data_IF_890287535653
#
_entry.id   IF_890287535653
#
_cell.length_a   1.000
_cell.length_b   1.000
_cell.length_c   1.000
_cell.angle_alpha   90.00
_cell.angle_beta   90.00
_cell.angle_gamma   90.00
#
_symmetry.space_group_name_H-M   'P 1'
#
loop_
_entity.id
_entity.type
_entity.pdbx_description
1 polymer ?
#
# COMPACT_ATOMS: atom_id res chain seq x y z
N UNK A 1 9.20 -7.79 -8.31
CA UNK A 1 9.78 -6.98 -7.16
C UNK A 1 9.77 -7.54 -5.93
N UNK A 2 10.95 -7.67 -5.22
CA UNK A 2 11.12 -7.49 -3.66
C UNK A 2 10.36 -6.76 -2.97
N UNK A 3 9.76 -7.24 -1.63
CA UNK A 3 8.68 -6.54 -0.95
C UNK A 3 9.23 -5.16 -0.66
N UNK A 4 10.50 -5.56 0.26
CA UNK A 4 11.73 -4.85 0.40
C UNK A 4 11.78 -2.79 -0.74
N UNK A 5 11.75 -3.39 -1.38
CA UNK A 5 11.95 -2.13 -2.95
C UNK A 5 10.66 -1.79 -2.86
N UNK A 6 9.25 -2.11 -2.78
CA UNK A 6 8.16 -2.04 -3.36
C UNK A 6 7.88 -1.01 -1.48
N UNK A 7 8.23 -1.28 -0.12
CA UNK A 7 8.29 -0.49 1.25
C UNK A 7 9.22 0.68 1.01
N UNK A 8 10.38 0.72 -0.20
CA UNK A 8 11.19 1.60 0.34
C UNK A 8 10.60 2.98 -0.82
N UNK A 9 10.11 2.49 -1.57
CA UNK A 9 8.92 2.93 -3.01
C UNK A 9 7.31 4.13 -1.86
N UNK A 10 7.23 3.09 -1.19
CA UNK A 10 6.11 3.91 -0.38
C UNK A 10 6.25 4.81 0.41
N UNK A 11 7.51 4.01 1.04
CA UNK A 11 8.07 5.29 2.25
C UNK A 11 8.37 6.52 1.19
N UNK A 12 8.71 6.95 0.32
CA UNK A 12 8.95 8.20 -0.07
C UNK A 12 7.62 9.00 -0.62
N UNK A 13 6.34 8.21 -0.57
CA UNK A 13 5.67 8.66 -1.10
C UNK A 13 4.46 8.98 0.44
N UNK A 14 4.45 8.19 1.61
CA UNK A 14 3.92 8.71 2.52
C UNK A 14 4.82 9.96 3.79
N UNK A 15 3.87 11.16 3.77
CA UNK A 15 4.65 11.76 5.14
C UNK A 15 5.24 11.41 6.41
N UNK A 16 5.97 12.20 6.80
CA UNK A 16 6.33 11.61 8.39
C UNK A 16 5.47 11.96 8.98
N UNK A 17 4.74 12.72 8.76
CA UNK A 17 3.18 13.06 9.63
C UNK A 17 2.19 11.72 9.75
N UNK A 18 2.40 10.90 8.60
CA UNK A 18 1.28 10.06 8.69
C UNK A 18 2.10 8.98 8.82
N UNK A 19 3.39 8.55 9.44
CA UNK A 19 4.29 7.59 9.92
C UNK A 19 3.46 6.58 10.33
N UNK A 20 1.50 6.43 10.96
CA UNK A 20 0.91 5.45 11.21
C UNK A 20 0.54 4.81 10.17
N UNK A 21 0.50 5.38 8.69
CA UNK A 21 0.12 4.63 7.32
C UNK A 21 0.68 4.15 6.97
N UNK A 22 2.31 4.34 7.12
CA UNK A 22 3.43 3.37 7.16
C UNK A 22 3.09 2.31 7.68
N UNK A 23 3.10 2.15 8.88
CA UNK A 23 3.08 1.13 9.79
C UNK A 23 2.19 0.15 9.71
N UNK A 24 1.04 0.79 9.53
CA UNK A 24 -0.25 -0.10 9.28
C UNK A 24 0.10 -0.79 7.52
N UNK A 25 0.80 -0.03 6.53
CA UNK A 25 0.94 -1.09 5.50
C UNK A 25 2.13 -2.47 5.63
N UNK A 26 2.91 -1.82 6.57
CA UNK A 26 4.36 -2.38 6.57
C UNK A 26 3.48 -4.00 7.73
N UNK A 27 2.69 -3.81 8.39
CA UNK A 27 2.08 -4.66 9.55
C UNK A 27 1.04 -5.83 8.29
N UNK A 28 0.38 -5.20 7.18
CA UNK A 28 -0.73 -5.62 6.83
C UNK A 28 -0.15 -6.70 5.75
N UNK A 29 1.56 -6.25 5.33
CA UNK A 29 2.58 -6.97 4.35
C UNK A 29 2.72 -8.19 5.50
N UNK A 30 3.31 -8.09 6.62
CA UNK A 30 4.00 -8.86 7.40
C UNK A 30 3.13 -10.37 8.29
N UNK A 31 1.28 -10.07 7.94
CA UNK A 31 0.54 -10.59 8.00
C UNK A 31 -0.23 -10.86 6.84
N UNK A 32 0.40 -10.99 5.57
CA UNK A 32 0.00 -11.17 4.23
C UNK A 32 -1.68 -10.81 3.87
N UNK A 33 -2.05 -9.79 4.25
CA UNK A 33 -2.98 -8.78 4.39
C UNK A 33 -3.41 -8.08 2.91
N UNK A 34 -2.07 -7.61 2.95
CA UNK A 34 -1.57 -6.83 1.50
C UNK A 34 -0.19 -7.56 1.26
N UNK A 35 -0.69 -7.75 -0.11
CA UNK A 35 0.35 -8.57 -1.34
C UNK A 35 0.97 -7.56 -2.29
N UNK A 36 2.31 -7.46 -2.52
CA UNK A 36 2.90 -7.53 -3.52
C UNK A 36 2.53 -7.14 -5.25
N UNK A 37 2.48 -5.67 -5.92
CA UNK A 37 1.65 -6.03 -7.01
C UNK A 37 1.56 -7.24 -8.14
N UNK A 38 0.68 -7.89 -8.26
CA UNK A 38 0.92 -8.68 -9.54
C UNK A 38 1.53 -8.68 -10.62
N UNK A 39 1.06 -7.29 -11.78
CA UNK A 39 1.58 -6.87 -12.53
C UNK A 39 2.34 -5.88 -12.23
N UNK A 40 3.27 -5.56 -13.04
CA UNK A 40 4.31 -4.28 -12.77
C UNK A 40 3.30 -2.81 -12.56
N UNK A 41 3.37 -2.36 -11.64
CA UNK A 41 3.12 -0.97 -11.31
C UNK A 41 3.95 0.18 -11.47
N UNK A 42 3.81 1.15 -12.22
CA UNK A 42 4.07 2.51 -12.41
C UNK A 42 4.50 3.34 -10.71
N UNK A 43 5.34 4.53 -11.02
CA UNK A 43 5.71 5.29 -9.90
C UNK A 43 3.72 6.26 -9.70
N UNK A 44 3.58 6.42 -10.91
CA UNK A 44 2.61 7.29 -10.77
C UNK A 44 1.16 6.62 -10.57
N UNK A 45 1.20 5.41 -10.45
CA UNK A 45 -0.03 4.53 -10.09
C UNK A 45 -0.05 3.71 -8.74
N UNK A 46 1.07 4.03 -7.84
CA UNK A 46 1.94 3.84 -6.42
C UNK A 46 1.61 5.08 -5.90
N UNK A 47 1.23 6.33 -6.52
CA UNK A 47 1.70 7.29 -6.23
C UNK A 47 -0.06 7.66 -5.73
N UNK A 48 -0.85 7.34 -6.68
CA UNK A 48 -2.09 7.49 -6.82
C UNK A 48 -2.76 6.50 -5.51
N UNK A 49 -2.46 5.49 -5.96
CA UNK A 49 -2.88 4.49 -4.36
C UNK A 49 -2.73 4.89 -3.38
N UNK A 50 -1.56 5.28 -2.77
CA UNK A 50 -1.04 5.51 -1.69
C UNK A 50 -1.70 6.78 -1.32
N UNK A 51 -1.96 7.99 -2.09
CA UNK A 51 -2.52 9.34 -1.52
C UNK A 51 -3.81 9.00 -1.61
N UNK A 52 -5.03 8.21 -2.12
CA UNK A 52 -5.76 7.64 -1.84
C UNK A 52 -6.50 7.07 -0.18
N UNK A 53 -5.09 6.10 -0.23
CA UNK A 53 -5.26 5.60 1.25
C UNK A 53 -4.57 6.90 2.17
N UNK A 54 -4.12 7.55 2.19
CA UNK A 54 -3.93 8.84 2.96
C UNK A 54 -5.13 9.35 3.43
N UNK A 55 -6.25 9.48 2.35
CA UNK A 55 -7.51 10.27 2.50
C UNK A 55 -8.19 9.68 4.10
N UNK A 56 -8.05 8.28 4.37
CA UNK A 56 -8.45 8.07 5.64
C UNK A 56 -7.83 7.44 6.46
N UNK A 57 -8.78 7.57 7.82
CA UNK A 57 -7.52 6.85 8.43
C UNK A 57 -7.23 5.26 8.60
N UNK A 58 -6.10 4.88 8.87
CA UNK A 58 -6.04 3.39 8.75
C UNK A 58 -6.56 2.62 9.51
N UNK A 59 -7.21 1.53 9.06
CA UNK A 59 -7.85 0.83 8.75
C UNK A 59 -8.42 -0.43 8.23
N UNK A 60 -8.80 -1.74 8.36
CA UNK A 60 -9.23 -2.43 7.99
C UNK A 60 -9.42 -2.39 6.21
N UNK A 61 -10.43 -1.75 6.44
CA UNK A 61 -11.45 -0.83 5.17
C UNK A 61 -10.26 -0.23 4.19
N UNK A 62 -9.76 0.39 4.25
CA UNK A 62 -8.65 1.38 3.62
C UNK A 62 -7.44 0.67 2.89
N UNK A 63 -7.00 -0.40 4.27
CA UNK A 63 -6.16 -1.13 3.43
C UNK A 63 -6.69 -2.45 2.43
N UNK A 64 -7.69 -2.93 2.79
CA UNK A 64 -8.83 -3.68 1.62
C UNK A 64 -8.42 -3.04 0.51
N UNK A 65 -8.92 -1.43 0.26
CA UNK A 65 -8.96 -0.85 -0.82
C UNK A 65 -7.24 -0.48 -1.10
N UNK A 66 -6.41 -0.39 -0.52
CA UNK A 66 -4.87 -0.37 -0.78
C UNK A 66 -4.82 -1.48 -1.75
N UNK A 67 -5.11 -2.58 -1.15
CA UNK A 67 -4.63 -3.95 -1.32
C UNK A 67 -5.34 -4.80 -2.70
N UNK A 68 -6.73 -4.17 -3.21
CA UNK A 68 -7.36 -3.98 -4.22
C UNK A 68 -6.62 -3.51 -5.28
N UNK A 69 -5.46 -2.26 -5.64
CA UNK A 69 -5.02 -0.94 -6.09
C UNK A 69 -3.59 -2.50 -6.36
N UNK A 70 -3.05 -2.82 -5.42
CA UNK A 70 -1.97 -2.89 -5.76
C UNK A 70 -1.65 -4.45 -6.80
N UNK A 71 -3.33 -5.20 -6.03
CA UNK A 71 -3.58 -6.44 -6.78
C UNK A 71 -5.00 -6.37 -6.86
N UNK A 72 -5.08 -6.10 -8.45
CA UNK A 72 -6.51 -5.93 -9.11
C UNK A 72 -7.14 -7.18 -9.35
N UNK A 73 -6.37 -8.53 -8.99
CA UNK A 73 -6.57 -9.95 -9.48
C UNK A 73 -6.92 -10.76 -8.33
N UNK A 74 -6.79 -10.29 -7.18
CA UNK A 74 -7.59 -11.03 -6.04
C UNK A 74 -8.77 -10.84 -5.93
N UNK A 75 -9.85 -11.64 -6.17
CA UNK A 75 -11.10 -11.93 -5.73
C UNK A 75 -11.75 -11.80 -4.51
N UNK A 76 -12.44 -10.86 -3.72
CA UNK A 76 -13.45 -11.21 -3.04
C UNK A 76 -13.44 -12.26 -2.00
#
# INVERSE_FOLDING_TARGET
MPISALLARIRRLVPRSSDEHYDEIVRNFGVGALRPPATPMTDGELARAIAEFLKHSPSSESVATLGRRLDPTTPL
#
